data_IF_794422201154
#
_entry.id   IF_794422201154
#
_cell.length_a   1.000
_cell.length_b   1.000
_cell.length_c   1.000
_cell.angle_alpha   90.00
_cell.angle_beta   90.00
_cell.angle_gamma   90.00
#
_symmetry.space_group_name_H-M   'P 1'
#
loop_
_entity.id
_entity.type
_entity.pdbx_description
1 polymer ?
#
# COMPACT_ATOMS: atom_id res chain seq x y z
N UNK A 1 -9.40 8.21 -13.58
CA UNK A 1 -8.26 7.38 -14.48
C UNK A 1 -8.88 5.95 -14.31
N UNK A 2 -8.54 4.89 -15.06
CA UNK A 2 -8.97 3.29 -14.66
C UNK A 2 -7.55 2.82 -14.71
N UNK A 3 -7.48 1.83 -14.06
CA UNK A 3 -6.27 1.41 -13.98
C UNK A 3 -4.79 1.63 -14.00
N UNK A 4 -4.61 2.85 -13.10
CA UNK A 4 -3.66 3.43 -13.14
C UNK A 4 -3.65 4.10 -11.59
N UNK A 5 -2.25 3.92 -10.61
CA UNK A 5 -2.48 4.41 -9.40
C UNK A 5 -1.18 5.69 -9.44
N UNK A 6 -1.25 6.21 -8.52
CA UNK A 6 -0.08 7.54 -8.31
C UNK A 6 0.67 7.37 -6.94
N UNK A 7 2.16 6.66 -7.17
CA UNK A 7 2.71 5.93 -6.13
C UNK A 7 3.97 6.82 -6.18
N UNK A 8 3.91 7.66 -4.95
CA UNK A 8 5.19 8.84 -4.63
C UNK A 8 6.60 7.90 -4.52
N UNK A 9 7.43 7.71 -4.49
CA UNK A 9 8.77 6.88 -4.14
C UNK A 9 9.90 7.91 -3.63
N UNK A 10 10.62 7.90 -2.29
CA UNK A 10 11.32 8.61 -1.53
C UNK A 10 12.74 7.83 -1.96
N UNK A 11 13.67 8.76 -2.24
CA UNK A 11 14.92 8.14 -2.50
C UNK A 11 16.07 9.13 -1.65
N UNK A 12 17.31 8.42 -1.24
CA UNK A 12 18.03 9.81 -0.69
C UNK A 12 19.46 9.74 -1.62
N UNK A 13 19.26 11.01 -1.25
CA UNK A 13 20.97 11.72 -2.98
C UNK A 13 21.54 12.21 -1.88
N UNK A 14 22.85 12.24 -1.83
CA UNK A 14 23.82 13.06 -1.42
C UNK A 14 24.32 13.98 -2.34
N UNK A 15 24.30 15.49 -1.73
CA UNK A 15 24.72 16.48 -2.57
C UNK A 15 26.40 16.68 -2.68
N UNK A 16 26.56 16.31 -4.17
CA UNK A 16 27.83 16.14 -4.77
C UNK A 16 28.74 17.03 -4.16
N UNK A 17 29.25 17.73 -3.86
CA UNK A 17 29.89 19.09 -3.58
C UNK A 17 30.09 18.53 -1.73
N UNK A 18 28.70 18.63 -1.04
CA UNK A 18 28.75 19.11 0.41
C UNK A 18 28.35 17.81 1.16
N UNK A 19 28.52 16.69 0.55
CA UNK A 19 28.29 15.10 1.31
C UNK A 19 26.98 14.99 2.15
N UNK A 20 26.19 15.88 2.42
CA UNK A 20 24.60 15.72 3.04
C UNK A 20 23.95 15.11 2.33
N UNK A 21 23.53 14.46 2.90
CA UNK A 21 22.11 13.46 2.70
C UNK A 21 21.03 14.42 2.43
N UNK A 22 20.23 14.33 1.20
CA UNK A 22 18.93 15.25 1.00
C UNK A 22 17.92 14.00 0.86
N UNK A 23 17.11 14.07 1.31
CA UNK A 23 15.28 13.54 0.95
C UNK A 23 15.33 14.04 -0.35
N UNK A 24 14.74 13.27 -1.75
CA UNK A 24 13.39 13.24 -2.83
C UNK A 24 12.73 12.79 -3.14
N UNK A 25 11.60 13.24 -2.96
CA UNK A 25 10.43 12.55 -3.33
C UNK A 25 10.13 12.62 -4.96
N UNK A 26 9.30 11.47 -5.58
CA UNK A 26 9.31 11.37 -7.13
C UNK A 26 7.71 10.87 -6.97
N UNK A 27 6.70 11.25 -8.03
CA UNK A 27 5.18 10.81 -7.97
C UNK A 27 5.56 9.98 -9.47
N UNK A 28 4.99 8.96 -9.06
CA UNK A 28 5.02 7.84 -10.74
C UNK A 28 3.40 7.67 -11.01
N UNK A 29 3.10 7.43 -12.43
CA UNK A 29 1.98 6.59 -12.86
C UNK A 29 2.17 4.76 -13.12
N UNK A 30 1.67 4.29 -12.13
CA UNK A 30 1.77 3.21 -12.43
C UNK A 30 0.71 2.35 -13.04
N UNK A 31 0.68 1.16 -13.50
CA UNK A 31 -0.25 0.51 -14.06
C UNK A 31 -0.75 -0.91 -13.12
N UNK A 32 -1.84 -0.74 -12.59
CA UNK A 32 -2.65 -1.92 -12.07
C UNK A 32 -3.81 -2.21 -12.85
N UNK A 33 -3.83 -3.57 -13.74
CA UNK A 33 -4.71 -4.12 -14.51
C UNK A 33 -6.08 -4.02 -13.28
N UNK A 34 -6.00 -4.53 -12.27
CA UNK A 34 -6.99 -5.68 -11.76
C UNK A 34 -7.39 -4.56 -10.44
N UNK A 35 -6.87 -3.32 -10.40
CA UNK A 35 -7.56 -2.23 -9.98
C UNK A 35 -7.36 -2.72 -8.25
N UNK A 36 -6.08 -3.39 -7.81
CA UNK A 36 -6.27 -4.17 -6.70
C UNK A 36 -5.59 -3.19 -5.22
N UNK A 37 -4.74 -1.89 -5.98
CA UNK A 37 -3.82 -1.39 -5.13
C UNK A 37 -4.78 -0.27 -4.59
N UNK A 38 -4.74 0.05 -3.44
CA UNK A 38 -5.60 1.16 -2.52
C UNK A 38 -4.93 2.44 -1.86
N UNK A 39 -5.39 3.77 -1.35
CA UNK A 39 -4.84 4.81 -0.97
C UNK A 39 -4.09 4.24 0.61
N UNK A 40 -2.95 4.24 0.67
CA UNK A 40 -1.80 3.80 1.93
C UNK A 40 -1.36 2.25 1.83
N UNK A 41 -1.55 2.17 0.80
CA UNK A 41 -0.75 0.64 0.77
C UNK A 41 0.83 1.02 0.59
N UNK A 42 1.21 0.02 1.05
CA UNK A 42 3.12 -0.01 0.53
C UNK A 42 2.95 -1.15 -0.56
N UNK A 43 3.35 -0.61 -1.90
CA UNK A 43 3.58 -1.30 -2.53
C UNK A 43 5.08 -1.48 -3.29
N UNK A 44 5.06 -1.92 -4.22
CA UNK A 44 6.70 -2.40 -4.87
C UNK A 44 6.19 -2.30 -6.17
N UNK A 45 7.06 -1.56 -7.02
CA UNK A 45 6.69 -1.30 -8.63
C UNK A 45 7.75 -1.73 -9.23
N UNK A 46 8.04 -1.91 -10.49
CA UNK A 46 8.79 -2.73 -11.77
C UNK A 46 8.64 -1.59 -13.07
N UNK A 47 9.46 -1.35 -13.54
CA UNK A 47 9.72 -0.86 -14.84
C UNK A 47 9.22 -2.20 -15.78
N UNK A 48 8.22 -1.62 -16.73
CA UNK A 48 7.84 -2.66 -17.70
C UNK A 48 7.35 -1.76 -19.25
N UNK A 49 6.54 -2.79 -20.10
CA UNK A 49 6.51 -1.53 -21.10
C UNK A 49 5.66 -0.43 -21.08
N UNK A 50 5.82 0.68 -21.62
CA UNK A 50 5.19 1.95 -21.45
C UNK A 50 3.74 1.55 -22.17
N UNK A 51 2.60 1.54 -21.12
CA UNK A 51 0.97 1.52 -21.53
C UNK A 51 0.47 3.12 -21.45
N UNK A 52 1.23 4.22 -21.35
CA UNK A 52 0.81 5.36 -22.10
C UNK A 52 2.74 6.94 -21.92
N UNK A 53 2.11 7.33 -22.38
CA UNK A 53 3.23 8.92 -22.36
C UNK A 53 3.91 8.86 -21.03
N UNK A 54 3.14 8.60 -19.51
CA UNK A 54 3.83 8.77 -18.72
C UNK A 54 3.57 7.59 -17.62
N UNK A 55 2.98 6.42 -18.31
CA UNK A 55 2.69 5.51 -17.39
C UNK A 55 4.03 4.37 -17.81
N UNK A 56 4.82 3.61 -17.34
CA UNK A 56 5.84 3.19 -17.84
C UNK A 56 6.26 1.86 -16.61
N UNK A 57 5.50 2.09 -15.45
CA UNK A 57 5.39 1.58 -14.62
C UNK A 57 4.56 0.20 -14.42
N UNK A 58 4.75 -0.77 -13.83
CA UNK A 58 3.85 -1.77 -13.10
C UNK A 58 3.95 -2.40 -11.77
N UNK A 59 2.75 -2.72 -11.42
CA UNK A 59 2.26 -3.16 -9.89
C UNK A 59 2.92 -4.56 -9.72
N UNK A 60 3.75 -4.72 -8.91
CA UNK A 60 4.80 -6.32 -8.50
C UNK A 60 3.51 -6.84 -7.28
N UNK A 61 3.60 -5.93 -6.57
CA UNK A 61 3.02 -6.61 -4.81
C UNK A 61 2.93 -5.41 -4.21
N UNK A 62 1.68 -5.57 -3.14
CA UNK A 62 1.20 -4.99 -2.34
C UNK A 62 2.15 -5.80 -0.82
N UNK A 63 3.23 -5.02 -0.51
CA UNK A 63 3.58 -5.24 0.77
C UNK A 63 3.20 -5.66 1.90
N UNK A 64 2.85 -4.03 2.51
CA UNK A 64 1.77 -3.99 3.88
C UNK A 64 0.17 -3.61 2.99
N UNK A 65 -0.76 -3.76 3.11
CA UNK A 65 -2.26 -3.28 3.32
C UNK A 65 -2.48 -2.59 4.15
N UNK A 66 -2.92 -0.89 3.68
CA UNK A 66 -3.25 0.17 4.75
C UNK A 66 -4.67 -0.38 5.21
N UNK A 67 -4.71 -0.85 6.43
CA UNK A 67 -6.23 -1.87 7.39
C UNK A 67 -6.16 0.12 7.78
N UNK A 68 -7.39 0.76 7.68
CA UNK A 68 -8.05 1.26 8.18
C UNK A 68 -8.35 1.10 9.85
N UNK A 69 -7.69 2.25 10.61
CA UNK A 69 -8.24 1.96 12.23
C UNK A 69 -9.02 1.32 12.61
N UNK A 70 -10.33 1.80 12.05
CA UNK A 70 -11.58 1.39 12.36
C UNK A 70 -12.08 -0.09 12.26
N UNK A 71 -11.62 -0.55 10.87
CA UNK A 71 -11.38 -2.20 10.40
C UNK A 71 -10.98 -2.64 11.61
N UNK A 72 -9.73 -2.55 11.94
CA UNK A 72 -9.01 -3.26 12.71
C UNK A 72 -9.69 -3.12 14.64
N UNK A 73 -10.19 -2.06 14.59
CA UNK A 73 -11.26 -2.07 15.90
C UNK A 73 -12.44 -2.96 15.39
N UNK A 74 -13.37 -3.18 14.57
CA UNK A 74 -14.18 -4.29 14.07
C UNK A 74 -13.90 -5.78 14.18
N UNK A 75 -13.01 -6.21 13.33
CA UNK A 75 -12.38 -7.28 13.64
C UNK A 75 -12.34 -7.73 15.49
N UNK A 76 -11.19 -6.99 15.74
CA UNK A 76 -11.33 -7.29 17.47
C UNK A 76 -12.07 -7.34 18.18
N UNK A 77 -13.79 -6.44 17.96
CA UNK A 77 -14.92 -6.81 18.43
C UNK A 77 -15.77 -8.12 17.88
N UNK A 78 -15.49 -8.57 16.78
CA UNK A 78 -16.02 -9.61 16.40
C UNK A 78 -15.15 -10.52 16.78
N UNK A 79 -14.10 -10.74 17.03
CA UNK A 79 -13.31 -11.73 17.84
C UNK A 79 -13.76 -12.01 18.99
N UNK A 80 -13.86 -10.89 19.75
CA UNK A 80 -14.54 -10.89 21.20
C UNK A 80 -15.94 -11.18 21.71
N UNK A 81 -16.78 -11.01 20.40
CA UNK A 81 -17.99 -11.41 20.37
C UNK A 81 -17.77 -13.42 20.26
N UNK A 82 -17.30 -13.61 19.18
CA UNK A 82 -17.45 -15.12 18.99
C UNK A 82 -16.67 -16.09 20.23
N UNK A 83 -15.72 -15.34 20.82
CA UNK A 83 -14.93 -16.11 22.38
C UNK A 83 -15.97 -15.96 23.23
N UNK A 84 -17.01 -14.87 23.38
CA UNK A 84 -18.00 -14.64 24.41
C UNK A 84 -19.29 -15.81 23.97
N UNK A 85 -19.47 -16.11 22.81
CA UNK A 85 -20.38 -17.28 22.51
C UNK A 85 -19.97 -18.19 22.97
N UNK A 86 -18.64 -18.88 22.61
CA UNK A 86 -18.04 -19.91 23.14
C UNK A 86 -17.84 -20.37 23.78
N UNK A 87 -18.02 -19.40 24.97
CA UNK A 87 -17.89 -19.28 26.84
C UNK A 87 -19.57 -19.82 27.12
N UNK A 88 -20.22 -19.33 26.26
CA UNK A 88 -21.71 -19.30 26.84
C UNK A 88 -21.87 -20.71 26.59
N UNK A 89 -22.16 -21.27 25.37
CA UNK A 89 -22.33 -22.25 24.88
C UNK A 89 -21.61 -24.17 25.63
N UNK A 90 -20.37 -23.39 25.90
CA UNK A 90 -19.56 -24.69 26.86
C UNK A 90 -20.41 -24.50 28.42
N UNK A 91 -20.18 -23.68 28.94
CA UNK A 91 -21.33 -23.77 30.13
C UNK A 91 -22.87 -23.71 29.90
N UNK A 92 -23.78 -24.34 28.68
CA UNK A 92 -24.79 -24.91 28.57
C UNK A 92 -24.78 -26.69 28.79
#
# INVERSE_FOLDING_TARGET
MRKTITVTVSRDFEHPVLLKKLHRTKKYLVHDEAEKANVGDKVTIRHGKPHSKRKSFSLTSIDVPYISPKARVLQALEEQALEKQAVEESRT
#
